data_IF_931630676638
#
_entry.id   IF_931630676638
#
_cell.length_a   1.000
_cell.length_b   1.000
_cell.length_c   1.000
_cell.angle_alpha   90.00
_cell.angle_beta   90.00
_cell.angle_gamma   90.00
#
_symmetry.space_group_name_H-M   'P 1'
#
loop_
_entity.id
_entity.type
_entity.pdbx_description
1 polymer ?
#
# COMPACT_ATOMS: atom_id res chain seq x y z
N UNK A 1 0.68 23.73 5.43
CA UNK A 1 1.64 22.26 6.15
C UNK A 1 2.75 23.21 5.17
N UNK A 2 4.05 22.90 6.33
CA UNK A 2 5.32 23.55 5.67
C UNK A 2 5.80 22.29 4.77
N UNK A 3 6.56 22.96 3.75
CA UNK A 3 6.41 21.83 2.27
C UNK A 3 7.28 20.77 3.22
N UNK A 4 8.46 21.12 3.92
CA UNK A 4 9.67 20.57 4.60
C UNK A 4 8.91 19.41 4.88
N UNK A 5 8.11 19.70 6.00
CA UNK A 5 6.99 18.47 7.05
C UNK A 5 6.44 17.35 5.95
N UNK A 6 5.76 17.97 4.70
CA UNK A 6 5.41 17.22 3.35
C UNK A 6 6.44 16.22 3.22
N UNK A 7 7.67 16.90 2.35
CA UNK A 7 8.68 16.19 2.38
C UNK A 7 8.97 14.89 3.05
N UNK A 8 9.48 15.05 4.47
CA UNK A 8 9.72 13.87 5.45
C UNK A 8 8.20 13.43 5.19
N UNK A 9 7.62 13.53 5.29
CA UNK A 9 6.50 12.31 5.36
C UNK A 9 6.38 11.92 4.06
N UNK A 10 6.40 12.04 2.63
CA UNK A 10 6.60 11.24 1.72
C UNK A 10 8.12 10.39 1.75
N UNK A 11 8.83 10.92 2.49
CA UNK A 11 10.15 10.20 2.62
C UNK A 11 9.85 8.95 3.35
N UNK A 12 8.96 9.33 4.58
CA UNK A 12 8.95 8.01 5.37
C UNK A 12 7.77 7.02 4.78
N UNK A 13 7.06 8.04 4.30
CA UNK A 13 5.25 6.55 3.24
C UNK A 13 6.64 6.01 2.52
N UNK A 14 7.43 6.50 1.62
CA UNK A 14 8.27 5.54 0.79
C UNK A 14 9.16 4.44 1.57
N UNK A 15 9.53 5.22 2.38
CA UNK A 15 10.18 3.67 3.62
C UNK A 15 9.14 2.53 3.93
N UNK A 16 8.07 3.30 4.20
CA UNK A 16 6.93 2.46 4.62
C UNK A 16 6.58 1.73 3.48
N UNK A 17 6.18 1.65 2.18
CA UNK A 17 6.02 1.26 1.36
C UNK A 17 7.29 0.20 0.97
N UNK A 18 8.69 0.39 0.77
CA UNK A 18 9.91 -0.84 1.28
C UNK A 18 9.60 -1.67 2.18
N UNK A 19 9.43 -1.55 3.20
CA UNK A 19 9.15 -2.11 4.24
C UNK A 19 7.89 -3.26 4.30
N UNK A 20 6.77 -2.05 4.19
CA UNK A 20 5.94 -3.56 3.43
C UNK A 20 5.44 -4.13 2.25
N UNK A 21 6.38 -3.90 1.99
CA UNK A 21 6.91 -4.73 0.26
C UNK A 21 7.88 -6.08 0.83
N UNK A 22 8.72 -5.53 1.09
CA UNK A 22 9.70 -6.75 2.45
C UNK A 22 8.89 -7.69 2.84
N UNK A 23 7.74 -7.11 3.82
CA UNK A 23 6.99 -7.50 5.02
C UNK A 23 6.04 -8.65 4.05
N UNK A 24 5.74 -7.99 3.20
CA UNK A 24 4.41 -8.87 1.85
C UNK A 24 4.74 -10.13 1.62
N UNK A 25 6.41 -10.45 1.54
CA UNK A 25 7.29 -11.65 0.72
C UNK A 25 6.94 -12.74 2.24
N UNK A 26 6.68 -12.72 3.41
CA UNK A 26 6.43 -13.29 4.23
C UNK A 26 5.29 -14.27 4.07
N UNK A 27 4.09 -13.21 3.61
CA UNK A 27 2.61 -13.71 3.81
C UNK A 27 2.73 -14.98 3.04
N UNK A 28 3.34 -15.44 1.81
CA UNK A 28 2.65 -16.44 1.31
C UNK A 28 3.55 -17.81 2.26
N UNK A 29 4.43 -17.61 2.96
CA UNK A 29 4.80 -18.63 3.68
C UNK A 29 3.85 -18.68 5.04
N UNK A 30 3.82 -17.58 5.83
CA UNK A 30 3.11 -17.37 7.01
C UNK A 30 1.47 -18.26 6.86
N UNK A 31 0.81 -17.73 5.60
CA UNK A 31 -0.64 -18.67 5.48
C UNK A 31 -0.62 -19.70 4.64
N UNK A 32 0.40 -20.30 4.46
CA UNK A 32 0.46 -21.64 3.34
C UNK A 32 0.18 -21.48 1.63
N UNK A 33 0.28 -20.67 1.24
CA UNK A 33 -0.27 -20.35 0.19
C UNK A 33 -0.38 -21.11 -1.16
N UNK A 34 1.31 -21.88 -1.26
CA UNK A 34 1.22 -23.19 -2.26
C UNK A 34 0.44 -24.49 -1.31
N UNK A 35 -0.09 -24.39 -0.50
CA UNK A 35 -0.58 -25.77 0.36
C UNK A 35 -2.58 -25.14 0.08
N UNK A 36 -3.02 -24.33 0.19
CA UNK A 36 -4.42 -23.68 -0.14
C UNK A 36 -4.31 -23.34 -1.87
N UNK A 37 -3.55 -22.87 -2.30
CA UNK A 37 -4.14 -22.70 -3.45
C UNK A 37 -3.73 -24.04 -4.46
N UNK A 38 -3.03 -25.07 -3.95
CA UNK A 38 -3.10 -26.35 -4.93
C UNK A 38 -4.29 -26.88 -5.06
N UNK A 39 -5.59 -26.40 -3.79
CA UNK A 39 -7.27 -26.92 -4.28
C UNK A 39 -7.96 -26.34 -5.09
N UNK A 40 -7.34 -25.21 -6.32
CA UNK A 40 -7.44 -24.31 -7.07
C UNK A 40 -7.15 -24.90 -8.25
N UNK A 41 -7.76 -25.08 -9.54
CA UNK A 41 -7.78 -24.95 -10.97
C UNK A 41 -6.57 -24.46 -11.03
N UNK A 42 -5.34 -24.95 -11.81
CA UNK A 42 -4.04 -24.11 -12.17
C UNK A 42 -4.21 -22.53 -13.06
N UNK A 43 -5.14 -22.24 -13.70
CA UNK A 43 -5.51 -20.87 -14.27
C UNK A 43 -5.74 -20.01 -12.97
N UNK A 44 -6.85 -20.15 -11.90
CA UNK A 44 -7.01 -19.32 -10.87
C UNK A 44 -5.22 -19.57 -9.96
N UNK A 45 -4.40 -20.30 -9.88
CA UNK A 45 -3.88 -20.16 -9.11
C UNK A 45 -2.80 -19.58 -9.29
N UNK A 46 -2.62 -19.65 -10.62
CA UNK A 46 -1.65 -18.27 -12.20
C UNK A 46 -2.35 -17.31 -11.73
N UNK A 47 -3.28 -16.70 -12.00
CA UNK A 47 -3.91 -15.55 -12.23
C UNK A 47 -4.29 -14.78 -10.25
N UNK A 48 -3.75 -15.67 -9.62
CA UNK A 48 -3.96 -15.22 -7.98
C UNK A 48 -2.50 -14.59 -7.67
N UNK A 49 -0.97 -15.80 -8.02
CA UNK A 49 0.34 -15.61 -8.09
C UNK A 49 0.63 -14.15 -8.97
N UNK A 50 -0.27 -13.47 -10.52
CA UNK A 50 0.20 -12.87 -10.90
C UNK A 50 -0.19 -11.39 -10.21
N UNK A 51 -1.85 -11.80 -9.84
CA UNK A 51 -1.57 -10.55 -9.10
C UNK A 51 -1.32 -9.76 -7.85
N UNK A 52 -0.55 -10.78 -7.03
CA UNK A 52 -0.13 -10.67 -5.88
C UNK A 52 1.37 -10.03 -6.48
N UNK A 53 2.54 -11.08 -7.43
CA UNK A 53 3.18 -10.40 -7.58
C UNK A 53 3.36 -8.68 -8.30
N UNK A 54 1.97 -8.43 -9.04
CA UNK A 54 1.58 -7.24 -9.59
C UNK A 54 1.95 -6.02 -8.50
N UNK A 55 0.96 -6.40 -7.52
CA UNK A 55 0.92 -6.26 -6.25
C UNK A 55 2.21 -5.47 -5.15
N UNK A 56 2.98 -6.41 -5.68
CA UNK A 56 3.70 -6.25 -4.56
C UNK A 56 4.79 -5.01 -5.19
N UNK A 57 5.21 -5.44 -6.81
CA UNK A 57 5.87 -4.73 -7.14
C UNK A 57 5.60 -3.14 -7.68
N UNK A 58 4.33 -2.79 -7.76
CA UNK A 58 3.51 -1.35 -7.52
C UNK A 58 3.94 -1.03 -5.96
N UNK A 59 3.71 -1.64 -4.95
CA UNK A 59 3.79 -0.56 -3.60
C UNK A 59 5.45 -0.63 -3.67
N UNK A 60 6.22 -1.42 -3.99
CA UNK A 60 7.63 -1.74 -4.11
C UNK A 60 7.74 -0.42 -4.58
N UNK A 61 7.33 -0.01 -6.51
CA UNK A 61 7.79 1.17 -7.05
C UNK A 61 7.02 2.80 -6.36
N UNK A 62 6.45 2.46 -5.59
CA UNK A 62 5.63 3.54 -4.77
C UNK A 62 6.27 3.91 -3.92
N UNK A 63 7.47 2.97 -3.17
CA UNK A 63 8.44 3.69 -2.50
C UNK A 63 9.41 4.21 -3.06
N UNK A 64 9.69 3.52 -3.68
CA UNK A 64 10.92 4.41 -5.01
C UNK A 64 10.91 5.53 -5.22
N UNK A 65 9.55 5.94 -6.06
CA UNK A 65 8.90 7.10 -6.23
C UNK A 65 9.19 8.09 -5.44
N UNK A 66 8.57 7.79 -3.89
CA UNK A 66 8.51 8.63 -3.32
C UNK A 66 9.76 8.86 -2.32
N UNK A 67 10.56 8.16 -2.60
CA UNK A 67 12.19 8.25 -1.68
C UNK A 67 13.18 9.32 -2.40
N UNK A 68 12.84 9.08 -3.92
CA UNK A 68 14.15 9.18 -4.91
C UNK A 68 13.28 10.49 -5.71
N UNK A 69 12.20 10.70 -6.15
CA UNK A 69 11.09 11.29 -6.22
C UNK A 69 10.02 12.34 -5.38
N UNK A 70 11.00 12.33 -4.33
CA UNK A 70 9.94 13.58 -3.32
C UNK A 70 10.04 14.91 -3.98
N UNK A 71 11.14 15.85 -4.94
CA UNK A 71 10.90 17.09 -4.97
C UNK A 71 9.78 16.99 -6.62
N UNK A 72 10.18 16.00 -7.46
CA UNK A 72 8.85 15.81 -8.50
C UNK A 72 7.72 15.35 -7.97
N UNK A 73 7.69 14.68 -7.22
CA UNK A 73 6.35 15.04 -6.43
C UNK A 73 5.61 16.05 -5.99
N UNK A 74 6.47 17.16 -5.99
CA UNK A 74 6.10 18.41 -5.03
C UNK A 74 6.02 19.50 -5.88
N UNK A 75 6.60 19.32 -6.90
CA UNK A 75 6.84 20.45 -8.29
C UNK A 75 5.50 21.40 -8.80
N UNK A 76 4.40 21.19 -8.55
CA UNK A 76 2.93 21.97 -8.56
C UNK A 76 2.90 20.98 -10.20
N UNK A 77 3.43 20.34 -10.61
CA UNK A 77 3.10 19.45 -12.36
C UNK A 77 1.97 18.84 -12.88
N UNK A 78 1.69 18.82 -13.48
CA UNK A 78 0.25 17.93 -13.72
C UNK A 78 0.73 16.24 -13.94
N UNK A 79 1.52 15.72 -13.72
CA UNK A 79 2.81 14.52 -13.44
C UNK A 79 2.41 14.66 -12.19
N UNK A 80 3.07 15.25 -11.11
CA UNK A 80 2.96 15.40 -9.62
C UNK A 80 1.69 15.38 -9.03
N UNK A 81 0.87 15.97 -9.31
CA UNK A 81 -0.47 16.01 -9.30
C UNK A 81 -1.08 14.30 -9.31
N UNK A 82 -1.02 14.05 -10.76
CA UNK A 82 -1.94 12.41 -11.32
C UNK A 82 -1.14 11.55 -10.13
N UNK A 83 0.11 11.42 -10.24
CA UNK A 83 0.83 10.69 -9.52
C UNK A 83 0.48 10.12 -7.97
N UNK A 84 0.47 11.45 -7.47
CA UNK A 84 0.00 11.85 -6.09
C UNK A 84 -1.20 11.43 -5.54
N UNK A 85 -2.67 11.97 -6.91
CA UNK A 85 -3.76 11.36 -6.51
C UNK A 85 -3.61 9.87 -6.85
N UNK A 86 -3.43 9.24 -7.85
CA UNK A 86 -3.24 8.05 -7.81
C UNK A 86 -2.90 7.07 -6.72
N UNK A 87 -1.56 7.82 -6.30
CA UNK A 87 -1.04 6.64 -5.01
C UNK A 87 -2.24 7.08 -4.00
N UNK A 88 -2.91 7.94 -3.49
CA UNK A 88 -3.75 8.31 -2.57
C UNK A 88 -4.77 7.36 -2.58
N UNK A 89 -5.70 7.26 -4.04
CA UNK A 89 -6.76 6.62 -4.76
C UNK A 89 -6.49 5.02 -4.22
N UNK A 90 -5.36 4.87 -4.64
CA UNK A 90 -4.89 3.26 -4.42
C UNK A 90 -4.86 2.83 -3.25
N UNK A 91 -4.50 3.55 -2.24
CA UNK A 91 -4.57 3.26 -0.89
C UNK A 91 -6.20 3.43 -0.26
N UNK A 92 -6.61 4.40 -0.78
CA UNK A 92 -8.37 4.69 -0.18
C UNK A 92 -9.03 3.46 -0.56
N UNK A 93 -8.78 2.63 -1.94
CA UNK A 93 -9.35 1.76 -2.10
C UNK A 93 -9.28 0.65 -1.49
N UNK A 94 -7.92 0.42 -0.88
CA UNK A 94 -7.35 -0.83 -0.38
C UNK A 94 -8.08 -0.95 1.24
N UNK A 95 -7.97 0.73 1.96
CA UNK A 95 -8.50 0.94 2.85
C UNK A 95 -10.26 0.47 3.03
N UNK A 96 -11.25 0.88 2.15
CA UNK A 96 -12.28 0.50 1.47
C UNK A 96 -12.63 -1.28 1.70
N UNK A 97 -12.18 -1.66 0.78
CA UNK A 97 -11.79 -3.10 0.53
C UNK A 97 -11.56 -3.77 2.16
N UNK A 98 -11.22 -3.25 2.77
CA UNK A 98 -10.87 -3.91 4.25
C UNK A 98 -11.85 -3.87 4.67
N UNK A 99 -12.70 -2.67 5.06
CA UNK A 99 -13.96 -2.75 6.06
C UNK A 99 -15.21 -3.40 5.41
N UNK A 100 -15.02 -2.77 4.09
CA UNK A 100 -16.47 -2.94 3.28
C UNK A 100 -16.67 -4.61 2.41
N UNK A 101 -15.35 -5.18 2.36
CA UNK A 101 -15.11 -6.36 1.52
C UNK A 101 -14.45 -7.83 2.44
N UNK A 102 -13.53 -7.72 3.21
CA UNK A 102 -13.07 -8.20 3.59
C UNK A 102 -14.03 -9.11 5.36
N UNK A 103 -14.34 -10.18 5.30
CA UNK A 103 -14.99 -10.50 6.04
C UNK A 103 -13.88 -11.36 7.24
N UNK A 104 -14.03 -10.48 8.43
CA UNK A 104 -13.38 -10.84 9.60
C UNK A 104 -13.69 -11.70 10.37
N UNK A 105 -14.91 -12.66 10.00
CA UNK A 105 -15.51 -13.93 11.18
C UNK A 105 -14.88 -14.45 11.22
N UNK A 106 -14.62 -15.04 10.38
CA UNK A 106 -13.21 -16.40 10.72
C UNK A 106 -11.57 -15.96 10.96
N UNK A 107 -11.18 -14.89 10.90
CA UNK A 107 -9.91 -14.51 11.63
C UNK A 107 -9.56 -14.96 12.70
N UNK A 108 -7.94 -15.30 12.16
CA UNK A 108 -7.19 -15.50 13.68
C UNK A 108 -7.51 -15.37 14.68
N UNK A 109 -7.79 -15.35 15.87
CA UNK A 109 -8.43 -15.06 17.11
C UNK A 109 -6.92 -14.78 18.28
N UNK A 110 -6.36 -13.67 17.95
CA UNK A 110 -5.31 -13.46 18.91
C UNK A 110 -4.54 -12.12 18.84
N UNK A 111 -3.98 -11.55 19.87
CA UNK A 111 -3.46 -10.35 20.02
C UNK A 111 -2.61 -9.85 19.01
N UNK A 112 -1.88 -10.64 18.67
CA UNK A 112 -0.37 -10.04 17.40
C UNK A 112 -1.36 -10.20 16.01
N UNK A 113 -2.34 -10.67 16.14
CA UNK A 113 -3.05 -10.95 14.73
C UNK A 113 -4.00 -9.59 14.51
N UNK A 114 -4.58 -9.07 15.50
CA UNK A 114 -5.57 -7.83 15.65
C UNK A 114 -4.33 -6.87 15.56
N UNK A 115 -3.09 -6.17 16.43
CA UNK A 115 -2.21 -5.88 16.54
C UNK A 115 -1.57 -4.99 14.91
N UNK A 116 -1.18 -6.73 14.40
CA UNK A 116 -0.76 -6.10 12.73
C UNK A 116 -1.87 -5.85 11.93
N UNK A 117 -2.96 -6.22 12.15
CA UNK A 117 -3.72 -5.47 11.37
C UNK A 117 -4.10 -4.06 11.35
N UNK A 118 -4.55 -4.19 12.76
CA UNK A 118 -4.62 -2.19 12.95
C UNK A 118 -3.26 -1.57 12.59
N UNK A 119 -2.17 -1.70 12.57
CA UNK A 119 -1.31 -1.42 12.29
C UNK A 119 -0.84 -1.07 10.69
N UNK A 120 -1.81 -1.99 10.00
CA UNK A 120 -1.69 -2.18 8.83
C UNK A 120 -2.61 -1.24 8.27
N UNK A 121 -4.09 -0.99 9.14
CA UNK A 121 -5.00 -0.52 8.13
C UNK A 121 -4.33 0.96 8.87
N UNK A 122 -3.87 1.68 10.13
CA UNK A 122 -3.31 3.14 9.87
C UNK A 122 -2.15 3.33 8.95
N UNK A 123 -1.32 2.38 8.47
CA UNK A 123 -0.66 2.68 7.40
C UNK A 123 -1.32 3.03 6.40
N UNK A 124 -1.92 2.05 5.59
CA UNK A 124 -2.55 2.59 4.43
C UNK A 124 -3.27 4.03 4.72
N UNK A 125 -4.33 4.26 5.69
CA UNK A 125 -4.43 5.18 6.09
C UNK A 125 -3.74 6.61 5.94
N UNK A 126 -2.44 6.27 6.71
CA UNK A 126 -1.37 7.28 6.43
C UNK A 126 -0.85 7.70 4.89
N UNK A 127 -0.70 6.36 4.19
CA UNK A 127 -0.41 6.64 3.43
C UNK A 127 -1.41 7.46 1.89
N UNK A 128 -3.01 6.99 2.12
CA UNK A 128 -4.01 8.01 1.75
C UNK A 128 -3.80 9.09 2.33
N UNK A 129 -3.95 9.63 3.17
CA UNK A 129 -3.47 10.82 3.80
C UNK A 129 -2.99 11.87 3.46
N UNK A 130 -1.48 11.41 3.34
CA UNK A 130 -0.30 11.75 3.00
C UNK A 130 -0.51 12.30 1.82
N UNK A 131 -0.50 11.00 0.60
CA UNK A 131 -0.28 11.48 -0.73
C UNK A 131 -1.25 12.15 -1.04
N UNK A 132 -2.91 12.59 -0.74
CA UNK A 132 -4.27 13.39 -0.76
C UNK A 132 -3.58 15.14 -0.12
N UNK A 133 -2.80 15.40 1.16
CA UNK A 133 -2.49 16.26 1.05
C UNK A 133 -1.33 17.14 0.07
N UNK A 134 -0.48 15.87 -0.34
CA UNK A 134 0.36 16.12 -1.67
C UNK A 134 -0.08 16.34 -3.04
N UNK A 135 -1.07 15.75 -3.07
CA UNK A 135 -2.06 16.17 -4.17
C UNK A 135 -2.49 17.51 -3.87
N UNK A 136 -3.47 18.44 -3.01
CA UNK A 136 -3.87 19.46 -2.68
C UNK A 136 -2.96 20.40 -2.56
N UNK A 137 -1.69 19.98 -1.99
CA UNK A 137 -0.37 21.06 -2.39
C UNK A 137 0.27 21.46 -3.77
N UNK A 138 0.11 20.56 -4.64
CA UNK A 138 0.37 20.58 -5.90
C UNK A 138 -0.71 21.50 -6.82
N UNK A 139 -2.10 21.12 -6.36
CA UNK A 139 -3.12 22.10 -7.18
C UNK A 139 -3.33 23.44 -6.69
N UNK A 140 -2.28 23.88 -5.49
CA UNK A 140 -3.03 25.24 -4.56
C UNK A 140 -1.20 25.94 -5.70
#
# INVERSE_FOLDING_TARGET
MNAEYLKLALLLCGIGHIVLSIASMIIPKALQWKKELNKLPVLLKQLFWTYAAYILVINFSFGIISIYGTEELMNHSFLAKSITLFISIYWAARVLIQFFYFDTTNAPKGFLYKAGEVMLILLFVLFTAVYFVTFLYNHS
#
